data_IF_404778600412
#
_entry.id   IF_404778600412
#
_cell.length_a   1.000
_cell.length_b   1.000
_cell.length_c   1.000
_cell.angle_alpha   90.00
_cell.angle_beta   90.00
_cell.angle_gamma   90.00
#
_symmetry.space_group_name_H-M   'P 1'
#
loop_
_entity.id
_entity.type
_entity.pdbx_description
1 polymer ?
#
# COMPACT_ATOMS: atom_id res chain seq x y z
N UNK A 1 -12.07 -22.19 -2.55
CA UNK A 1 -11.49 -21.08 -3.32
C UNK A 1 -12.19 -19.81 -3.02
N UNK A 2 -13.71 -19.85 -2.74
CA UNK A 2 -14.59 -18.46 -2.13
C UNK A 2 -14.03 -17.56 -1.52
N UNK A 3 -13.40 -17.98 0.09
CA UNK A 3 -12.41 -17.64 0.92
C UNK A 3 -11.55 -17.36 0.80
N UNK A 4 -10.35 -17.56 -0.03
CA UNK A 4 -9.21 -17.34 -0.59
C UNK A 4 -9.21 -15.65 -1.89
N UNK A 5 -10.43 -15.75 -2.25
CA UNK A 5 -11.08 -14.72 -3.29
C UNK A 5 -11.23 -13.45 -2.55
N UNK A 6 -12.10 -13.91 -1.14
CA UNK A 6 -12.65 -12.70 -0.66
C UNK A 6 -11.11 -12.18 0.46
N UNK A 7 -10.81 -12.63 0.69
CA UNK A 7 -9.53 -12.75 1.53
C UNK A 7 -8.21 -11.61 0.63
N UNK A 8 -8.47 -12.05 -0.27
CA UNK A 8 -7.48 -11.65 -1.57
C UNK A 8 -7.77 -9.83 -1.96
N UNK A 9 -9.47 -9.90 -1.96
CA UNK A 9 -9.98 -8.89 -2.82
C UNK A 9 -10.08 -7.77 -1.01
N UNK A 10 -10.34 -8.21 -0.13
CA UNK A 10 -10.24 -7.45 1.32
C UNK A 10 -9.42 -6.89 1.41
N UNK A 11 -7.96 -7.63 1.76
CA UNK A 11 -6.74 -7.33 1.64
C UNK A 11 -6.14 -6.32 0.65
N UNK A 12 -6.38 -6.27 -1.08
CA UNK A 12 -6.28 -4.95 -2.09
C UNK A 12 -7.27 -4.27 -1.30
N UNK A 13 -8.71 -4.29 -0.95
CA UNK A 13 -9.20 -2.93 -0.59
C UNK A 13 -8.58 -2.40 0.41
N UNK A 14 -8.13 -2.78 1.41
CA UNK A 14 -7.73 -2.09 2.88
C UNK A 14 -6.44 -1.52 2.46
N UNK A 15 -5.67 -2.31 1.70
CA UNK A 15 -4.25 -1.67 1.18
C UNK A 15 -4.18 -0.08 0.39
N UNK A 16 -5.44 -0.78 -0.80
CA UNK A 16 -4.99 0.67 -1.99
C UNK A 16 -6.17 1.52 -1.51
N UNK A 17 -7.38 1.23 -0.73
CA UNK A 17 -8.50 2.26 -0.48
C UNK A 17 -7.69 3.13 1.02
N UNK A 18 -6.68 2.48 1.84
CA UNK A 18 -5.95 3.18 2.69
C UNK A 18 -5.57 4.29 2.12
N UNK A 19 -4.43 3.73 1.18
CA UNK A 19 -3.56 4.95 0.67
C UNK A 19 -4.49 5.91 -0.33
N UNK A 20 -5.67 5.61 -0.95
CA UNK A 20 -6.43 6.75 -1.74
C UNK A 20 -6.84 7.10 -0.60
N UNK A 21 -7.76 6.99 0.75
CA UNK A 21 -7.95 7.92 1.59
C UNK A 21 -6.80 8.64 2.64
N UNK A 22 -5.95 8.11 2.75
CA UNK A 22 -4.71 9.03 3.24
C UNK A 22 -4.52 10.22 2.18
N UNK A 23 -4.38 9.83 1.05
CA UNK A 23 -3.41 10.74 -0.15
C UNK A 23 -5.08 11.73 -0.50
N UNK A 24 -6.02 11.67 -0.45
CA UNK A 24 -7.35 12.35 -0.79
C UNK A 24 -8.22 12.91 -0.29
N UNK A 25 -8.17 12.82 0.94
CA UNK A 25 -9.17 13.03 2.32
C UNK A 25 -8.18 13.93 2.86
N UNK A 26 -7.66 12.33 4.13
CA UNK A 26 -7.37 12.79 4.79
C UNK A 26 -5.52 14.22 5.09
N UNK A 27 -5.22 14.27 4.18
CA UNK A 27 -3.69 14.52 3.53
C UNK A 27 -4.21 16.26 3.46
N UNK A 28 -5.15 16.75 2.40
CA UNK A 28 -5.88 18.23 2.79
C UNK A 28 -6.79 18.38 3.90
N UNK A 29 -7.47 17.47 4.89
CA UNK A 29 -7.88 18.07 5.82
C UNK A 29 -6.58 18.15 6.93
N UNK A 30 -5.93 17.51 7.18
CA UNK A 30 -4.48 17.60 7.73
C UNK A 30 -3.59 19.56 7.50
N UNK A 31 -3.79 19.34 6.06
CA UNK A 31 -3.20 20.80 5.87
C UNK A 31 -4.34 21.86 6.04
N UNK A 32 -5.50 21.61 6.07
CA UNK A 32 -6.20 23.01 6.79
C UNK A 32 -6.30 23.23 7.81
N UNK A 33 -6.63 22.23 8.80
CA UNK A 33 -6.85 21.95 10.19
C UNK A 33 -5.74 21.83 11.49
N UNK A 34 -4.62 21.01 10.79
CA UNK A 34 -3.65 20.66 11.95
C UNK A 34 -2.26 21.74 11.41
N UNK A 35 -1.55 22.57 12.72
CA UNK A 35 -0.70 23.22 12.55
C UNK A 35 0.55 22.40 11.84
N UNK A 36 1.29 23.52 11.39
CA UNK A 36 2.88 22.75 10.67
C UNK A 36 3.26 22.19 11.99
N UNK A 37 3.96 22.50 12.86
CA UNK A 37 4.44 21.65 14.18
C UNK A 37 4.16 20.41 14.40
N UNK A 38 2.07 20.04 14.43
CA UNK A 38 2.02 18.87 14.94
C UNK A 38 2.22 18.34 13.51
N UNK A 39 1.98 18.08 12.55
CA UNK A 39 1.53 17.19 10.80
C UNK A 39 2.37 16.52 10.86
N UNK A 40 3.78 16.63 11.57
CA UNK A 40 4.71 15.15 11.25
C UNK A 40 4.59 13.77 12.22
N UNK A 41 4.14 14.39 13.55
CA UNK A 41 3.55 13.45 14.29
C UNK A 41 2.21 12.62 14.33
N UNK A 42 1.36 13.40 13.81
CA UNK A 42 -0.02 12.40 13.33
C UNK A 42 0.51 11.97 12.51
N UNK A 43 0.96 12.31 11.33
CA UNK A 43 1.53 11.61 10.32
C UNK A 43 2.26 9.97 10.18
N UNK A 44 3.02 10.42 11.63
CA UNK A 44 3.97 9.10 12.23
C UNK A 44 3.26 7.93 12.79
N UNK A 45 1.89 8.91 14.04
CA UNK A 45 1.18 7.96 14.18
C UNK A 45 0.52 7.26 13.71
N UNK A 46 -0.47 7.65 12.28
CA UNK A 46 -0.95 7.14 11.39
C UNK A 46 -0.41 5.93 10.52
N UNK A 47 0.60 6.52 10.27
CA UNK A 47 1.57 5.54 9.65
C UNK A 47 1.96 4.84 10.09
N UNK A 48 1.98 4.34 11.46
CA UNK A 48 2.66 3.28 12.26
C UNK A 48 1.55 2.68 12.56
N UNK A 49 0.19 2.81 12.76
CA UNK A 49 -1.16 2.47 12.79
C UNK A 49 -1.40 1.29 11.37
N UNK A 50 -1.63 2.44 9.92
CA UNK A 50 -1.72 1.48 8.79
C UNK A 50 -0.67 0.73 8.23
N UNK A 51 0.70 0.86 8.44
CA UNK A 51 1.62 -0.13 8.04
C UNK A 51 1.56 -1.39 8.93
N UNK A 52 0.80 -1.76 9.73
CA UNK A 52 0.68 -2.78 10.62
C UNK A 52 -0.53 -3.95 10.16
N UNK A 53 -1.43 -2.96 8.79
CA UNK A 53 -2.68 -3.21 8.44
C UNK A 53 -1.78 -3.73 6.72
N UNK A 54 -1.06 -2.80 6.44
CA UNK A 54 -0.72 -3.14 5.44
C UNK A 54 0.60 -4.45 5.07
N UNK A 55 0.86 -4.37 6.23
CA UNK A 55 2.08 -5.94 6.44
C UNK A 55 0.95 -7.05 6.63
N UNK A 56 0.03 -7.20 7.15
CA UNK A 56 -1.06 -8.03 6.97
C UNK A 56 -1.79 -8.21 6.12
N UNK A 57 -1.94 -7.68 4.98
CA UNK A 57 -2.77 -7.42 3.57
C UNK A 57 -1.52 -8.17 2.92
N UNK A 58 -0.41 -7.84 3.03
CA UNK A 58 0.74 -8.49 1.93
C UNK A 58 0.65 -9.91 1.85
N UNK A 59 1.01 -10.07 3.70
CA UNK A 59 1.14 -11.76 4.03
C UNK A 59 -0.53 -12.29 3.27
N UNK A 60 -1.57 -11.88 3.44
CA UNK A 60 -2.22 -12.07 2.80
C UNK A 60 -2.71 -12.43 1.32
N UNK A 61 -2.35 -11.61 0.79
CA UNK A 61 -2.36 -11.28 -0.48
C UNK A 61 -1.61 -12.31 -1.23
N UNK A 62 -0.30 -12.70 -0.66
CA UNK A 62 0.67 -13.32 -1.12
C UNK A 62 0.08 -14.72 -0.81
N UNK A 63 0.01 -15.36 0.22
CA UNK A 63 -0.85 -16.80 0.50
C UNK A 63 -1.69 -17.28 -0.45
N UNK A 64 -2.81 -16.03 -0.61
CA UNK A 64 -4.06 -16.33 -1.53
C UNK A 64 -3.89 -16.78 -2.67
N UNK A 65 -2.88 -15.58 -3.10
CA UNK A 65 -2.58 -15.09 -4.87
C UNK A 65 -2.36 -16.77 -4.90
N UNK A 66 -1.20 -17.27 -4.61
CA UNK A 66 -0.37 -18.00 -4.76
C UNK A 66 -1.27 -19.66 -4.75
N UNK A 67 -2.09 -19.46 -3.65
CA UNK A 67 -3.17 -20.44 -3.58
C UNK A 67 -3.76 -20.94 -4.33
N UNK A 68 -4.56 -19.62 -5.05
CA UNK A 68 -5.56 -19.56 -6.08
C UNK A 68 -4.57 -19.95 -7.51
N UNK A 69 -3.47 -19.81 -7.31
CA UNK A 69 -2.27 -20.44 -8.73
C UNK A 69 -2.61 -21.62 -9.28
N UNK A 70 -1.66 -21.86 -7.90
CA UNK A 70 -1.38 -23.74 -7.92
C UNK A 70 -2.80 -24.43 -7.66
N UNK A 71 -3.36 -24.43 -7.12
CA UNK A 71 -4.81 -25.14 -6.56
C UNK A 71 -6.03 -25.07 -7.42
N UNK A 72 -6.32 -23.52 -7.91
CA UNK A 72 -6.91 -22.81 -8.90
C UNK A 72 -6.83 -23.15 -10.27
N UNK A 73 -5.68 -22.81 -10.58
CA UNK A 73 -6.02 -22.39 -12.40
C UNK A 73 -4.45 -23.39 -12.54
N UNK A 74 -3.95 -24.34 -11.77
CA UNK A 74 -3.55 -25.58 -12.51
C UNK A 74 -1.81 -24.85 -12.68
N UNK A 75 -1.59 -24.08 -11.75
CA UNK A 75 -0.05 -23.64 -12.10
C UNK A 75 0.30 -22.21 -12.79
N UNK A 76 1.07 -21.57 -12.53
CA UNK A 76 1.50 -20.27 -13.48
C UNK A 76 1.41 -20.83 -14.61
N UNK A 77 1.57 -22.00 -15.78
CA UNK A 77 1.25 -22.26 -16.86
C UNK A 77 -0.46 -21.72 -17.10
N UNK A 78 -1.21 -22.30 -16.44
CA UNK A 78 -2.62 -21.79 -16.43
C UNK A 78 -3.26 -20.98 -16.40
N UNK A 79 -2.35 -20.14 -15.64
CA UNK A 79 -2.62 -18.72 -15.13
C UNK A 79 -2.54 -17.56 -16.28
N UNK A 80 -3.31 -16.50 -16.92
CA UNK A 80 -3.85 -15.77 -17.65
C UNK A 80 -2.98 -14.57 -17.55
N UNK A 81 -3.01 -13.87 -18.58
CA UNK A 81 -1.87 -13.24 -18.83
C UNK A 81 -2.29 -11.62 -17.90
N UNK A 82 -3.13 -11.48 -17.54
CA UNK A 82 -3.58 -10.84 -16.11
C UNK A 82 -2.99 -10.83 -15.03
N UNK A 83 -3.05 -12.12 -14.53
CA UNK A 83 -2.43 -13.06 -13.26
C UNK A 83 -1.36 -12.34 -13.43
N UNK A 84 -0.20 -12.77 -14.17
CA UNK A 84 1.20 -12.31 -14.51
C UNK A 84 1.32 -11.01 -14.55
N UNK A 85 0.77 -10.02 -14.84
CA UNK A 85 0.87 -8.84 -14.87
C UNK A 85 0.23 -8.41 -13.51
N UNK A 86 -0.74 -8.76 -12.73
CA UNK A 86 -1.03 -8.58 -11.37
C UNK A 86 -0.30 -8.76 -10.78
N UNK A 87 0.61 -10.22 -10.67
CA UNK A 87 1.71 -10.59 -9.95
C UNK A 87 2.66 -9.70 -9.97
N UNK A 88 3.37 -9.03 -11.09
CA UNK A 88 4.62 -8.52 -11.15
C UNK A 88 4.46 -7.14 -10.37
N UNK A 89 3.37 -6.53 -11.18
CA UNK A 89 2.94 -5.11 -10.63
C UNK A 89 2.99 -5.23 -8.83
N UNK A 90 2.14 -6.11 -8.11
CA UNK A 90 1.87 -6.52 -6.73
C UNK A 90 3.36 -6.60 -6.47
N UNK A 91 4.55 -7.07 -6.73
CA UNK A 91 5.58 -7.44 -6.18
C UNK A 91 6.71 -5.85 -6.39
N UNK A 92 6.17 -4.88 -7.29
CA UNK A 92 6.90 -3.80 -7.56
C UNK A 92 6.15 -2.92 -6.15
N UNK A 93 5.03 -2.98 -5.97
CA UNK A 93 4.13 -2.34 -4.94
C UNK A 93 5.24 -2.80 -3.39
N UNK A 94 5.00 -3.90 -3.26
CA UNK A 94 5.86 -4.83 -2.01
C UNK A 94 7.14 -3.81 -2.43
N UNK A 95 8.27 -3.78 -3.34
CA UNK A 95 9.50 -3.41 -2.78
C UNK A 95 9.20 -1.89 -2.23
N UNK A 96 7.75 -1.06 -3.21
CA UNK A 96 8.08 0.37 -2.93
C UNK A 96 7.85 0.26 -1.33
N UNK A 97 6.57 -0.34 -1.17
CA UNK A 97 6.17 -0.35 0.08
C UNK A 97 7.64 -0.71 1.11
N UNK A 98 8.66 -1.65 0.92
CA UNK A 98 9.24 -2.14 1.94
C UNK A 98 10.87 -0.73 1.90
N UNK A 99 11.11 -0.81 0.87
CA UNK A 99 11.94 0.48 0.93
C UNK A 99 11.25 1.93 1.75
N UNK A 100 10.04 1.96 1.33
CA UNK A 100 9.09 3.41 2.30
C UNK A 100 9.26 2.52 3.39
N UNK A 101 9.09 2.00 3.74
CA UNK A 101 8.87 1.68 5.35
C UNK A 101 10.25 1.45 6.50
N UNK A 102 11.77 1.09 5.89
CA UNK A 102 12.80 0.98 6.21
C UNK A 102 13.79 2.21 6.10
N UNK A 103 13.19 2.86 4.89
CA UNK A 103 14.29 4.36 5.18
C UNK A 103 13.23 5.55 5.57
N UNK A 104 12.18 6.03 4.35
CA UNK A 104 11.98 7.65 5.19
C UNK A 104 11.00 6.72 6.34
N UNK A 105 10.29 6.16 6.79
CA UNK A 105 9.33 6.09 7.79
C UNK A 105 10.17 6.38 8.87
N UNK A 106 11.12 5.20 8.71
CA UNK A 106 12.45 5.07 9.83
C UNK A 106 12.48 6.18 10.46
N UNK A 107 13.43 7.41 9.35
CA UNK A 107 13.78 8.41 9.38
C UNK A 107 12.79 9.65 9.93
N UNK A 108 11.17 9.35 9.48
CA UNK A 108 10.44 10.15 10.02
C UNK A 108 10.34 9.87 11.33
N UNK A 109 10.26 8.69 12.19
CA UNK A 109 10.26 8.32 13.48
C UNK A 109 11.20 9.07 14.19
N UNK A 110 12.60 8.97 13.71
CA UNK A 110 13.78 9.32 14.33
C UNK A 110 13.31 11.15 14.40
N UNK A 111 13.06 11.73 13.38
CA UNK A 111 12.89 12.91 13.43
C UNK A 111 11.68 13.42 14.11
N UNK A 112 10.60 12.99 14.40
CA UNK A 112 9.87 12.68 15.64
C UNK A 112 10.38 13.02 16.90
N UNK A 113 11.06 12.25 17.21
CA UNK A 113 11.65 11.88 18.53
C UNK A 113 12.64 12.99 19.07
N UNK A 114 13.10 13.20 17.92
CA UNK A 114 14.37 14.65 17.98
C UNK A 114 13.73 15.73 17.88
N UNK A 115 12.21 15.96 17.99
CA UNK A 115 11.15 17.25 17.75
C UNK A 115 11.60 18.20 16.30
N UNK A 116 11.91 17.54 15.18
CA UNK A 116 12.94 18.19 14.21
C UNK A 116 11.64 18.63 13.39
N UNK A 117 10.77 19.51 13.18
CA UNK A 117 9.89 19.79 12.07
C UNK A 117 10.36 19.74 10.59
N UNK A 118 11.57 20.33 10.35
CA UNK A 118 12.16 20.54 9.34
C UNK A 118 12.48 18.93 8.56
N UNK A 119 12.96 17.89 9.33
CA UNK A 119 13.32 17.10 8.74
C UNK A 119 12.28 15.92 8.75
N UNK A 120 11.00 16.13 9.41
CA UNK A 120 10.00 15.51 9.98
C UNK A 120 9.04 15.91 8.74
N UNK A 121 9.08 16.93 7.94
CA UNK A 121 7.96 17.64 6.93
C UNK A 121 8.87 17.32 5.60
N UNK A 122 10.15 16.44 5.87
CA UNK A 122 11.36 16.44 4.45
C UNK A 122 10.37 14.54 3.75
N UNK A 123 10.70 14.35 5.19
CA UNK A 123 10.62 12.74 5.05
C UNK A 123 9.01 12.11 4.63
N UNK A 124 7.82 12.88 5.24
CA UNK A 124 6.84 12.92 5.01
C UNK A 124 6.43 13.45 3.19
N UNK A 125 7.27 14.19 2.87
CA UNK A 125 7.42 15.05 1.39
C UNK A 125 7.57 13.68 0.76
N UNK A 126 8.46 12.71 1.22
CA UNK A 126 9.06 11.75 0.58
C UNK A 126 8.42 10.60 0.43
N UNK A 127 7.66 10.01 1.86
CA UNK A 127 6.58 9.25 1.88
C UNK A 127 5.32 9.43 0.97
N UNK A 128 5.00 10.51 0.79
CA UNK A 128 3.92 10.87 0.27
C UNK A 128 4.18 10.45 -1.24
N UNK A 129 5.28 11.17 -2.04
CA UNK A 129 5.27 10.68 -3.32
C UNK A 129 5.78 8.99 -3.73
N UNK A 130 6.07 8.65 -2.84
CA UNK A 130 6.19 6.73 -2.87
C UNK A 130 4.60 6.22 -3.01
N UNK A 131 3.86 6.81 -1.76
CA UNK A 131 2.72 6.54 -1.70
C UNK A 131 1.69 6.76 -2.76
N UNK A 132 1.80 8.02 -3.74
CA UNK A 132 1.28 8.37 -4.44
C UNK A 132 1.53 7.44 -5.82
N UNK A 133 2.70 7.22 -6.10
CA UNK A 133 3.06 6.26 -7.39
C UNK A 133 2.56 4.60 -6.96
N UNK A 134 3.00 4.40 -5.75
CA UNK A 134 2.21 3.04 -5.28
C UNK A 134 0.46 2.91 -5.24
N UNK A 135 0.41 3.99 -5.11
CA UNK A 135 -1.77 4.13 -5.25
C UNK A 135 -2.13 3.91 -7.01
N UNK A 136 -1.64 4.83 -7.58
CA UNK A 136 -1.76 4.49 -9.19
C UNK A 136 -1.54 2.87 -9.72
N UNK A 137 -0.39 2.30 -9.31
CA UNK A 137 -0.28 0.87 -9.28
C UNK A 137 -0.94 0.11 -8.81
N UNK A 138 -1.72 0.02 -7.60
CA UNK A 138 -2.71 -0.73 -6.97
C UNK A 138 -3.94 -0.06 -7.50
N UNK A 139 -4.40 0.55 -7.92
CA UNK A 139 -5.79 1.22 -8.75
C UNK A 139 -5.47 0.61 -10.46
N UNK A 140 -4.03 0.50 -11.17
CA UNK A 140 -4.33 -0.15 -12.21
C UNK A 140 -4.27 -1.81 -11.96
N UNK A 141 -3.59 -2.19 -11.37
CA UNK A 141 -3.50 -3.96 -10.33
C UNK A 141 -5.30 -4.14 -10.16
N UNK A 142 -5.63 -3.09 -9.25
CA UNK A 142 -7.88 -3.93 -8.81
C UNK A 142 -8.12 -3.16 -10.25
N UNK A 143 -7.95 -2.63 -10.98
CA UNK A 143 -8.53 -2.83 -12.53
C UNK A 143 -8.12 -4.00 -13.49
N UNK A 144 -7.08 -4.68 -13.35
CA UNK A 144 -6.64 -5.64 -14.05
C UNK A 144 -7.18 -7.19 -13.60
N UNK A 145 -7.15 -6.85 -12.44
CA UNK A 145 -7.65 -8.33 -10.95
C UNK A 145 -9.29 -8.24 -11.05
N UNK A 146 -10.09 -7.21 -11.53
CA UNK A 146 -11.35 -7.43 -11.91
C UNK A 146 -11.96 -7.62 -13.07
N UNK A 147 -11.11 -6.79 -14.38
CA UNK A 147 -11.74 -6.55 -15.49
C UNK A 147 -10.97 -7.31 -16.66
N UNK A 148 -9.68 -7.32 -16.13
CA UNK A 148 -8.55 -8.59 -16.96
C UNK A 148 -9.23 -10.23 -17.75
N UNK A 149 -10.11 -10.67 -17.05
CA UNK A 149 -10.75 -11.92 -17.72
C UNK A 149 -11.76 -11.17 -18.70
N UNK A 150 -11.79 -10.35 -18.92
CA UNK A 150 -13.26 -9.57 -19.85
C UNK A 150 -12.37 -9.48 -21.00
N UNK A 151 -11.05 -8.72 -20.78
CA UNK A 151 -9.73 -8.21 -21.84
C UNK A 151 -9.41 -9.01 -22.25
#
# INVERSE_FOLDING_TARGET
>A
MGLAIALHALSAVIWVGGMFFAYMAMRPAVGAVIEAGKRSELWCQTLTRFFRWVWLAIVLLLITGYWMIFKGFGGMAGAGWHIHAMQMLGLIMMLLFLHLYFAPFRRLKLAVAASDPEEGGRQVGKIRRLVGINLIIGLVVVAIGSAGRYL
#
